data_IF_345075453591
#
_entry.id   IF_345075453591
#
_cell.length_a   1.000
_cell.length_b   1.000
_cell.length_c   1.000
_cell.angle_alpha   90.00
_cell.angle_beta   90.00
_cell.angle_gamma   90.00
#
_symmetry.space_group_name_H-M   'P 1'
#
loop_
_entity.id
_entity.type
_entity.pdbx_description
1 polymer ?
#
# COMPACT_ATOMS: atom_id res chain seq x y z
N UNK A 1 -26.15 -0.54 -7.22
CA UNK A 1 -26.84 0.39 -6.68
C UNK A 1 -25.96 1.71 -8.23
N UNK A 2 -26.73 2.64 -9.07
CA UNK A 2 -26.27 3.50 -9.72
C UNK A 2 -26.54 4.71 -9.23
N UNK A 3 -25.59 5.55 -9.45
CA UNK A 3 -25.41 7.06 -9.22
C UNK A 3 -25.42 7.70 -9.94
N UNK A 4 -25.55 9.42 -9.91
CA UNK A 4 -26.07 10.55 -11.22
C UNK A 4 -26.27 9.56 -12.68
N UNK A 5 -25.78 9.86 -13.77
CA UNK A 5 -25.93 9.67 -14.90
C UNK A 5 -26.19 7.72 -15.15
N UNK A 6 -26.43 7.37 -14.34
CA UNK A 6 -26.25 5.64 -14.41
C UNK A 6 -24.69 5.03 -13.84
N UNK A 7 -24.23 5.74 -13.58
CA UNK A 7 -22.75 5.29 -13.14
C UNK A 7 -22.74 4.69 -12.09
N UNK A 8 -21.91 2.86 -12.33
CA UNK A 8 -21.85 2.15 -10.70
C UNK A 8 -21.61 3.17 -9.40
N UNK A 9 -22.06 3.01 -8.51
CA UNK A 9 -21.55 2.98 -7.17
C UNK A 9 -19.79 2.59 -6.97
N UNK A 10 -19.68 1.88 -7.10
CA UNK A 10 -18.12 0.95 -6.66
C UNK A 10 -17.11 1.38 -7.92
N UNK A 11 -17.12 1.79 -9.41
CA UNK A 11 -16.77 2.19 -10.19
C UNK A 11 -16.00 3.51 -9.58
N UNK A 12 -17.36 4.25 -9.11
CA UNK A 12 -17.12 6.39 -9.05
C UNK A 12 -16.60 5.88 -7.60
N UNK A 13 -16.64 5.12 -6.72
CA UNK A 13 -16.20 5.73 -5.38
C UNK A 13 -15.10 5.04 -4.85
N UNK A 14 -14.90 3.63 -5.70
CA UNK A 14 -13.29 3.16 -4.97
C UNK A 14 -12.34 3.98 -5.29
N UNK A 15 -12.14 4.94 -6.47
CA UNK A 15 -10.84 5.77 -6.46
C UNK A 15 -11.10 6.68 -5.21
N UNK A 16 -12.40 6.76 -4.53
CA UNK A 16 -12.23 7.74 -2.90
C UNK A 16 -12.00 7.07 -1.85
N UNK A 17 -13.37 6.47 -1.59
CA UNK A 17 -13.44 6.12 -0.11
C UNK A 17 -13.93 4.65 0.27
N UNK A 18 -14.77 3.89 -1.20
CA UNK A 18 -15.23 2.51 -0.71
C UNK A 18 -13.83 1.88 -1.03
N UNK A 19 -13.99 0.45 -0.23
CA UNK A 19 -12.43 0.12 -0.09
C UNK A 19 -11.12 0.37 1.41
N UNK A 20 -11.63 1.41 1.67
CA UNK A 20 -10.31 2.24 2.24
C UNK A 20 -10.55 1.54 3.77
N UNK A 21 -9.99 0.58 4.65
CA UNK A 21 -10.20 -0.21 5.84
C UNK A 21 -10.02 1.23 6.62
N UNK A 22 -9.31 1.92 7.05
CA UNK A 22 -9.31 3.03 7.86
C UNK A 22 -11.00 3.49 7.68
N UNK A 23 -11.18 3.77 6.95
CA UNK A 23 -12.76 4.30 6.36
C UNK A 23 -13.95 4.17 7.02
N UNK A 24 -13.85 2.61 6.72
CA UNK A 24 -14.53 1.59 8.00
C UNK A 24 -14.83 2.05 9.74
N UNK A 25 -13.82 2.81 9.94
CA UNK A 25 -13.91 3.06 11.80
C UNK A 25 -14.97 3.83 11.90
N UNK A 26 -15.49 4.66 10.54
CA UNK A 26 -16.98 5.26 10.76
C UNK A 26 -17.59 4.70 10.85
N UNK A 27 -18.09 3.11 11.23
CA UNK A 27 -19.20 2.11 11.52
C UNK A 27 -19.20 2.68 13.26
N UNK A 28 -17.98 2.85 13.69
CA UNK A 28 -18.55 3.30 15.44
C UNK A 28 -18.67 4.40 15.70
N UNK A 29 -18.44 5.79 14.99
CA UNK A 29 -19.16 6.71 14.95
C UNK A 29 -20.46 7.50 14.80
N UNK A 30 -20.92 8.17 15.12
CA UNK A 30 -22.06 8.90 14.82
C UNK A 30 -22.32 9.99 13.53
N UNK A 31 -23.16 9.96 12.77
CA UNK A 31 -22.89 11.27 11.78
C UNK A 31 -22.68 12.67 12.57
N UNK A 32 -22.57 12.68 13.74
CA UNK A 32 -22.57 14.54 14.72
C UNK A 32 -21.11 14.25 14.66
N UNK A 33 -20.43 13.09 14.70
CA UNK A 33 -18.96 12.99 15.06
C UNK A 33 -17.93 13.55 13.63
N UNK A 34 -18.49 13.25 12.53
CA UNK A 34 -17.67 13.06 11.05
C UNK A 34 -16.58 13.91 11.19
N UNK A 35 -16.81 15.18 11.75
CA UNK A 35 -15.59 16.16 11.34
C UNK A 35 -14.59 15.66 12.65
N UNK A 36 -14.40 15.44 13.47
CA UNK A 36 -13.72 14.59 14.53
C UNK A 36 -13.17 13.08 13.99
N UNK A 37 -14.08 12.43 13.56
CA UNK A 37 -13.70 11.17 12.45
C UNK A 37 -12.54 11.34 11.27
N UNK A 38 -13.00 12.43 10.80
CA UNK A 38 -12.38 12.87 9.53
C UNK A 38 -11.02 13.73 9.93
N UNK A 39 -10.57 14.24 11.07
CA UNK A 39 -9.08 14.76 11.25
C UNK A 39 -8.36 13.79 12.05
N UNK A 40 -9.25 12.46 13.04
CA UNK A 40 -8.83 11.95 13.68
C UNK A 40 -8.03 10.63 12.40
N UNK A 41 -8.64 10.29 11.68
CA UNK A 41 -7.96 9.13 10.41
C UNK A 41 -7.18 10.29 9.73
N UNK A 42 -7.08 11.52 9.67
CA UNK A 42 -5.55 12.32 8.85
C UNK A 42 -4.54 11.78 9.75
N UNK A 43 -4.40 12.06 10.92
CA UNK A 43 -3.78 12.26 11.95
C UNK A 43 -3.33 10.24 12.03
N UNK A 44 -4.24 9.74 11.77
CA UNK A 44 -3.81 7.81 12.26
C UNK A 44 -3.14 7.90 10.70
N UNK A 45 -3.35 7.82 9.56
CA UNK A 45 -2.93 7.69 8.78
C UNK A 45 -1.65 8.29 8.83
N UNK A 46 -0.84 9.50 8.99
CA UNK A 46 0.40 10.03 9.19
C UNK A 46 0.90 9.26 9.95
N UNK A 47 0.48 8.67 11.57
CA UNK A 47 1.37 7.76 12.36
C UNK A 47 1.08 6.49 11.58
N UNK A 48 0.60 6.01 11.52
CA UNK A 48 0.68 4.61 10.10
C UNK A 48 1.71 4.76 9.79
N UNK A 49 1.99 5.67 8.54
CA UNK A 49 2.99 6.18 7.55
C UNK A 49 3.64 5.91 8.53
N UNK A 50 4.20 6.49 9.29
CA UNK A 50 5.61 6.66 9.79
C UNK A 50 5.75 5.73 10.79
N UNK A 51 5.08 4.66 11.35
CA UNK A 51 5.44 3.48 11.46
C UNK A 51 5.96 2.16 10.76
N UNK A 52 5.24 2.34 9.48
CA UNK A 52 5.68 1.56 7.97
C UNK A 52 7.24 1.87 7.73
N UNK A 53 7.16 2.56 7.65
CA UNK A 53 8.44 3.52 7.24
C UNK A 53 9.46 3.02 8.25
N UNK A 54 9.41 3.26 9.64
CA UNK A 54 10.46 2.76 10.94
C UNK A 54 10.33 1.24 10.28
N UNK A 55 9.25 0.96 10.45
CA UNK A 55 9.53 -1.12 10.24
C UNK A 55 10.64 -1.58 8.93
N UNK A 56 9.92 -0.55 7.90
CA UNK A 56 10.95 -1.02 6.70
C UNK A 56 12.50 -0.37 6.94
N UNK A 57 13.20 0.64 7.70
CA UNK A 57 14.14 1.36 7.84
C UNK A 57 15.00 0.50 8.80
N UNK A 58 14.37 -0.29 9.74
CA UNK A 58 14.88 -0.87 11.07
C UNK A 58 14.99 -2.48 10.32
N UNK A 59 14.42 -3.04 9.16
CA UNK A 59 14.42 -4.23 8.40
C UNK A 59 15.76 -3.93 7.75
N UNK A 60 16.36 -2.92 7.59
CA UNK A 60 17.33 -2.50 6.87
C UNK A 60 18.89 -1.87 7.43
N UNK A 61 18.61 -2.48 9.02
CA UNK A 61 19.54 -2.26 10.28
C UNK A 61 20.09 -1.10 10.43
N UNK A 62 18.77 0.37 9.61
CA UNK A 62 19.38 1.57 10.13
C UNK A 62 19.75 2.24 11.52
N UNK A 63 20.54 2.95 11.92
CA UNK A 63 20.40 3.07 13.34
C UNK A 63 19.10 4.18 13.76
N UNK A 64 18.83 3.80 14.89
CA UNK A 64 17.66 4.39 15.61
C UNK A 64 17.78 6.13 15.08
N UNK A 65 18.66 6.76 15.10
CA UNK A 65 18.70 8.55 14.97
C UNK A 65 18.06 8.14 13.21
N UNK A 66 18.94 7.33 12.52
CA UNK A 66 18.57 7.65 10.92
C UNK A 66 17.13 7.36 10.54
N UNK A 67 16.61 5.81 11.53
CA UNK A 67 15.14 5.99 11.40
C UNK A 67 14.26 7.01 11.95
N UNK A 68 14.76 7.57 12.82
CA UNK A 68 13.30 8.87 13.67
C UNK A 68 13.43 9.73 12.37
N UNK A 69 14.44 10.19 11.50
CA UNK A 69 14.85 11.37 10.85
C UNK A 69 13.70 10.86 9.77
N UNK A 70 14.45 9.61 9.01
CA UNK A 70 14.04 9.48 7.66
C UNK A 70 12.25 9.20 8.12
N UNK A 71 11.73 8.88 9.04
CA UNK A 71 10.29 8.59 9.65
C UNK A 71 10.12 10.06 9.40
N UNK A 72 10.61 10.87 10.12
CA UNK A 72 9.71 12.18 9.53
C UNK A 72 10.26 12.72 8.69
N UNK A 73 11.04 12.74 7.87
CA UNK A 73 10.79 13.58 6.20
C UNK A 73 9.89 12.65 5.51
N UNK A 74 9.72 11.27 5.59
CA UNK A 74 8.71 10.66 5.14
C UNK A 74 7.29 10.86 5.17
N UNK A 75 6.94 11.15 6.75
CA UNK A 75 5.50 11.85 6.99
C UNK A 75 5.14 13.08 6.42
N UNK A 76 6.41 14.17 6.90
CA UNK A 76 6.00 15.41 6.16
C UNK A 76 6.76 15.89 4.82
N UNK A 77 6.95 14.77 3.73
CA UNK A 77 6.61 15.06 2.65
C UNK A 77 5.47 15.69 1.89
N UNK A 78 6.06 16.61 1.25
CA UNK A 78 5.19 17.57 0.20
C UNK A 78 3.56 16.79 -0.25
N UNK A 79 3.79 15.94 -0.57
CA UNK A 79 2.81 14.63 -0.70
C UNK A 79 1.64 14.13 0.46
N UNK A 80 2.53 14.43 0.74
CA UNK A 80 1.80 13.36 2.71
C UNK A 80 0.98 14.91 3.07
N UNK A 81 1.37 16.18 3.28
CA UNK A 81 0.67 16.94 3.56
C UNK A 81 -0.62 17.52 2.45
N UNK A 82 0.17 17.81 1.17
CA UNK A 82 -1.15 17.67 0.26
C UNK A 82 -2.57 16.94 0.47
N UNK A 83 -1.94 15.67 -0.05
CA UNK A 83 -2.79 14.66 0.28
C UNK A 83 -3.73 14.74 1.22
N UNK A 84 -3.25 14.73 3.42
CA UNK A 84 -4.17 15.04 3.80
C UNK A 84 -4.57 15.96 3.83
N UNK A 85 -4.70 16.97 3.17
CA UNK A 85 -5.43 18.57 3.28
C UNK A 85 -6.74 18.56 2.16
N UNK A 86 -6.32 17.47 1.08
CA UNK A 86 -7.89 17.57 0.06
C UNK A 86 -8.43 16.02 -0.29
N UNK A 87 -7.54 15.16 -0.02
CA UNK A 87 -8.28 13.65 0.32
C UNK A 87 -7.51 12.96 0.94
N UNK A 88 -7.83 12.62 2.44
CA UNK A 88 -6.71 11.82 3.20
C UNK A 88 -6.56 10.77 3.25
N UNK A 89 -7.52 9.70 2.45
CA UNK A 89 -7.20 8.43 2.00
C UNK A 89 -6.01 8.07 0.58
N UNK A 90 -5.98 9.57 -0.02
CA UNK A 90 -4.85 9.34 -0.69
C UNK A 90 -3.41 9.23 -0.39
N UNK A 91 -3.38 9.24 1.10
CA UNK A 91 -2.11 9.19 2.17
C UNK A 91 -2.14 7.61 2.22
N UNK A 92 -3.17 6.75 1.94
CA UNK A 92 -2.98 5.33 2.05
C UNK A 92 -1.88 4.44 1.63
N UNK A 93 -1.05 4.55 0.38
CA UNK A 93 -0.17 4.63 -0.20
C UNK A 93 1.36 4.58 0.53
N UNK A 94 1.25 5.59 1.33
CA UNK A 94 2.38 5.89 2.08
C UNK A 94 2.27 5.19 3.07
N UNK A 95 1.58 4.45 3.66
CA UNK A 95 1.31 3.30 4.54
C UNK A 95 1.71 1.75 3.96
N UNK A 96 1.36 1.70 2.56
CA UNK A 96 1.23 0.18 1.97
C UNK A 96 2.92 0.29 1.29
N UNK A 97 3.56 1.08 0.90
CA UNK A 97 4.20 1.28 0.28
C UNK A 97 5.62 0.85 0.77
N UNK A 98 5.88 1.10 2.31
CA UNK A 98 7.38 0.46 3.18
C UNK A 98 7.24 -0.68 3.30
N UNK A 99 5.73 -1.47 3.69
CA UNK A 99 5.37 -3.31 3.85
C UNK A 99 5.85 -3.56 2.64
N UNK A 100 5.54 -3.10 1.24
CA UNK A 100 5.11 -4.01 -0.11
C UNK A 100 6.75 -3.96 -0.37
N UNK A 101 7.55 -2.73 0.05
CA UNK A 101 9.12 -3.10 -0.24
C UNK A 101 9.69 -3.95 0.85
N UNK A 102 9.30 -3.81 1.78
CA UNK A 102 10.17 -5.01 2.72
C UNK A 102 9.47 -6.12 2.57
N UNK A 103 8.41 -6.33 2.36
CA UNK A 103 7.62 -7.51 1.69
C UNK A 103 8.61 -8.22 0.27
N UNK A 104 9.28 -7.67 -0.16
CA UNK A 104 9.77 -7.85 -1.63
C UNK A 104 11.27 -8.50 -1.28
N UNK A 105 12.11 -7.83 -0.11
CA UNK A 105 13.24 -8.02 0.58
C UNK A 105 13.38 -9.27 0.91
N UNK A 106 11.80 -9.53 1.54
CA UNK A 106 11.56 -10.39 2.74
C UNK A 106 11.40 -12.26 1.46
N UNK A 107 11.22 -12.00 0.74
CA UNK A 107 10.79 -12.73 -0.54
C UNK A 107 11.87 -13.21 -1.40
N UNK A 108 13.00 -12.12 -1.61
CA UNK A 108 14.33 -12.51 -1.98
C UNK A 108 14.95 -13.43 -1.04
N UNK A 109 15.01 -12.64 0.36
CA UNK A 109 15.71 -13.51 1.34
C UNK A 109 15.22 -15.06 2.12
N UNK A 110 13.91 -15.07 1.04
CA UNK A 110 13.26 -16.75 1.09
C UNK A 110 12.66 -16.61 2.89
N UNK A 111 12.15 -15.40 3.74
CA UNK A 111 11.39 -15.42 4.88
C UNK A 111 9.82 -15.88 4.43
N UNK A 112 8.83 -15.58 5.10
CA UNK A 112 7.46 -15.90 5.10
C UNK A 112 7.03 -14.37 4.39
N UNK A 113 6.00 -14.30 3.12
CA UNK A 113 6.03 -13.56 2.26
C UNK A 113 4.30 -12.94 2.53
N UNK A 114 4.06 -13.03 4.03
CA UNK A 114 2.63 -12.64 4.34
C UNK A 114 2.17 -11.22 4.65
N UNK A 115 3.58 -10.41 4.97
CA UNK A 115 3.39 -8.56 4.57
C UNK A 115 3.44 -7.98 3.41
N UNK A 116 3.86 -8.75 2.65
CA UNK A 116 3.85 -8.81 1.14
C UNK A 116 2.80 -8.77 0.70
N UNK A 117 1.98 -9.81 0.86
CA UNK A 117 0.86 -10.57 0.33
C UNK A 117 -0.58 -9.55 0.82
N UNK A 118 -0.56 -9.37 2.37
CA UNK A 118 -1.84 -8.28 2.82
C UNK A 118 -1.28 -6.87 2.48
N UNK A 119 0.09 -6.36 2.26
CA UNK A 119 0.02 -4.82 2.03
C UNK A 119 -0.16 -4.59 0.29
N UNK A 120 -0.20 -5.62 -0.70
CA UNK A 120 -0.36 -5.60 -1.92
C UNK A 120 -2.27 -5.59 -2.12
N UNK A 121 -2.77 -6.72 -1.25
CA UNK A 121 -3.89 -6.64 -1.09
C UNK A 121 -4.93 -5.44 -0.48
N UNK A 122 -4.11 -5.17 0.60
CA UNK A 122 -5.16 -3.59 1.39
C UNK A 122 -4.42 -2.30 0.15
N UNK A 123 -3.74 -2.35 -0.46
CA UNK A 123 -3.35 -1.46 -1.42
C UNK A 123 -4.54 -1.50 -2.21
N UNK A 124 -4.72 -2.60 -3.04
CA UNK A 124 -5.92 -3.16 -4.18
C UNK A 124 -7.24 -3.02 -3.40
N UNK A 125 -7.96 -2.92 -2.39
CA UNK A 125 -8.88 -2.75 -1.72
C UNK A 125 -9.22 -1.30 -1.48
N UNK A 126 -8.32 -0.78 -1.39
CA UNK A 126 -7.81 0.81 -0.65
C UNK A 126 -8.43 1.40 -2.16
N UNK A 127 -7.81 1.37 -3.20
CA UNK A 127 -7.64 2.21 -4.25
C UNK A 127 -7.10 1.83 -5.49
N UNK A 128 -7.70 1.51 -6.63
CA UNK A 128 -7.03 1.20 -7.72
C UNK A 128 -6.28 1.88 -9.04
N UNK A 129 -6.26 3.23 -9.07
CA UNK A 129 -5.42 3.94 -9.26
C UNK A 129 -3.83 3.94 -8.46
N UNK A 130 -3.98 4.16 -7.17
CA UNK A 130 -2.63 4.09 -6.28
C UNK A 130 -2.33 2.80 -6.34
N UNK A 131 -3.17 1.25 -6.34
CA UNK A 131 -2.54 -0.17 -6.71
C UNK A 131 -1.61 0.07 -8.04
N UNK A 132 -2.80 0.60 -8.85
CA UNK A 132 -2.05 0.58 -10.22
C UNK A 132 -0.42 1.51 -9.85
N UNK A 133 -0.07 2.20 -9.29
CA UNK A 133 1.27 3.20 -9.66
C UNK A 133 1.82 2.61 -8.43
N UNK A 134 1.41 1.53 -7.57
CA UNK A 134 2.16 1.09 -6.38
C UNK A 134 2.70 -0.15 -7.42
N UNK A 135 2.25 -1.09 -7.68
CA UNK A 135 2.54 -2.28 -8.56
C UNK A 135 3.22 -2.00 -9.94
N UNK A 136 3.17 -0.79 -10.55
CA UNK A 136 4.35 -0.67 -11.54
C UNK A 136 6.36 -0.30 -10.77
N UNK A 137 5.76 0.05 -9.72
CA UNK A 137 6.82 0.72 -8.33
C UNK A 137 7.52 -0.41 -8.20
N UNK A 138 6.43 -1.16 -7.74
CA UNK A 138 7.03 -2.70 -6.89
C UNK A 138 7.68 -3.18 -7.84
N UNK A 139 7.32 -3.74 -9.22
CA UNK A 139 7.73 -4.45 -9.98
C UNK A 139 9.43 -4.12 -10.69
N UNK A 140 9.82 -2.36 -10.39
CA UNK A 140 11.05 -2.02 -10.60
C UNK A 140 11.58 -2.00 -9.18
N UNK A 141 11.15 -2.24 -8.31
CA UNK A 141 11.93 -2.61 -7.14
C UNK A 141 12.59 -3.90 -7.00
N UNK A 142 11.66 -4.19 -7.31
CA UNK A 142 11.79 -6.21 -7.38
C UNK A 142 12.88 -6.39 -8.48
N UNK A 143 12.75 -5.58 -9.79
CA UNK A 143 13.80 -5.99 -10.60
C UNK A 143 15.40 -5.34 -9.76
N UNK A 144 15.36 -4.03 -9.67
CA UNK A 144 16.60 -4.08 -8.98
C UNK A 144 17.60 -4.32 -7.86
N UNK A 145 16.45 -5.34 -7.20
CA UNK A 145 16.77 -5.91 -5.83
C UNK A 145 17.19 -7.00 -6.62
N UNK A 146 16.38 -7.42 -7.41
CA UNK A 146 17.19 -8.86 -7.47
C UNK A 146 18.14 -8.58 -8.56
N UNK A 147 18.79 -8.14 -9.23
CA UNK A 147 20.29 -7.12 -9.35
C UNK A 147 21.32 -7.49 -8.30
N UNK A 148 21.11 -6.35 -6.96
CA UNK A 148 21.26 -6.34 -6.52
C UNK A 148 21.92 -7.82 -5.54
N UNK A 149 20.82 -8.34 -5.29
CA UNK A 149 20.91 -9.87 -4.30
C UNK A 149 22.07 -11.20 -5.29
N UNK A 150 21.56 -10.85 -6.58
CA UNK A 150 21.79 -12.34 -7.17
C UNK A 150 22.92 -11.85 -7.85
N UNK A 151 23.82 -12.49 -7.48
CA UNK A 151 25.37 -12.80 -8.80
C UNK A 151 24.50 -13.76 -10.08
N UNK A 152 24.34 -15.09 -9.77
CA UNK A 152 23.54 -15.26 -10.63
C UNK A 152 22.28 -15.43 -11.42
N UNK A 153 22.69 -14.80 -12.83
CA UNK A 153 21.83 -13.78 -13.87
C UNK A 153 21.10 -15.17 -14.75
N UNK A 154 21.15 -16.15 -14.19
CA UNK A 154 20.64 -17.06 -15.10
C UNK A 154 18.68 -17.13 -15.40
N UNK A 155 18.77 -17.58 -17.00
CA UNK A 155 17.54 -17.23 -17.14
C UNK A 155 16.88 -18.17 -15.92
N UNK A 156 17.10 -19.52 -15.97
CA UNK A 156 16.38 -20.19 -15.12
C UNK A 156 15.98 -19.55 -13.33
N UNK A 157 17.11 -19.30 -12.99
CA UNK A 157 17.13 -17.99 -11.61
C UNK A 157 15.73 -16.92 -11.71
N UNK A 158 16.11 -16.03 -12.25
CA UNK A 158 15.37 -14.85 -13.49
C UNK A 158 13.44 -15.66 -12.98
N UNK A 159 13.53 -16.78 -14.33
CA UNK A 159 12.24 -17.29 -13.99
C UNK A 159 11.34 -17.67 -12.83
N UNK A 160 12.97 -18.17 -11.81
CA UNK A 160 11.98 -18.81 -10.36
C UNK A 160 11.88 -17.32 -9.67
N UNK A 161 12.20 -16.45 -9.80
CA UNK A 161 12.00 -15.37 -8.62
C UNK A 161 11.03 -14.80 -9.39
N UNK A 162 10.93 -14.41 -10.47
CA UNK A 162 9.42 -13.56 -11.35
C UNK A 162 8.37 -14.48 -11.02
N UNK A 163 8.40 -15.97 -11.45
CA UNK A 163 7.54 -16.78 -10.43
C UNK A 163 6.77 -16.82 -9.30
N UNK A 164 8.26 -16.42 -8.26
CA UNK A 164 7.78 -16.93 -6.82
C UNK A 164 6.97 -15.34 -6.45
N UNK A 165 7.64 -14.42 -7.23
CA UNK A 165 6.75 -13.05 -6.80
C UNK A 165 5.37 -13.00 -7.34
N UNK A 166 4.83 -13.47 -8.91
CA UNK A 166 3.67 -13.50 -9.60
C UNK A 166 2.86 -14.05 -8.65
N UNK A 167 3.04 -15.18 -8.09
CA UNK A 167 2.16 -16.22 -7.46
C UNK A 167 1.63 -15.22 -6.08
N UNK A 168 2.77 -14.65 -5.95
CA UNK A 168 2.33 -14.19 -4.06
C UNK A 168 1.52 -13.08 -4.56
N UNK A 169 1.76 -12.00 -5.58
CA UNK A 169 0.95 -10.99 -6.25
C UNK A 169 0.12 -11.66 -6.49
N UNK A 170 -0.03 -12.40 -6.83
CA UNK A 170 -1.62 -13.19 -7.60
C UNK A 170 -2.63 -13.32 -6.58
N UNK A 171 -2.18 -13.93 -5.35
CA UNK A 171 -2.87 -14.37 -4.18
C UNK A 171 -3.26 -13.17 -3.39
N UNK A 172 -2.15 -11.67 -3.68
CA UNK A 172 -2.82 -10.44 -2.57
C UNK A 172 -4.12 -10.04 -4.23
N UNK A 173 -3.38 -10.20 -5.09
CA UNK A 173 -4.61 -9.23 -5.80
C UNK A 173 -6.14 -10.37 -5.93
N UNK A 174 -6.16 -11.70 -5.62
CA UNK A 174 -7.44 -12.55 -5.01
C UNK A 174 -8.06 -12.10 -4.15
N UNK A 175 -7.08 -12.01 -2.91
CA UNK A 175 -8.10 -11.48 -1.40
C UNK A 175 -8.83 -10.11 -2.07
N UNK A 176 -8.58 -9.08 -2.81
CA UNK A 176 -8.77 -7.78 -2.99
C UNK A 176 -9.50 -7.85 -4.32
N UNK A 177 -9.63 -8.79 -4.75
CA UNK A 177 -10.51 -9.13 -5.82
C UNK A 177 -12.89 -8.95 -5.73
N UNK A 178 -12.12 -8.89 -4.43
CA UNK A 178 -13.85 -8.97 -4.02
C UNK A 178 -14.27 -6.95 -4.18
N UNK A 179 -13.19 -6.58 -4.45
CA UNK A 179 -13.75 -5.22 -4.60
C UNK A 179 -13.18 -4.92 -5.99
N UNK A 180 -11.88 -5.18 -6.59
CA UNK A 180 -10.89 -5.39 -7.89
C UNK A 180 -12.16 -5.45 -8.62
N UNK A 181 -12.65 -6.79 -8.81
CA UNK A 181 -13.03 -7.20 -10.10
C UNK A 181 -14.71 -6.44 -10.34
N UNK A 182 -15.50 -6.03 -9.42
CA UNK A 182 -16.69 -5.34 -10.10
C UNK A 182 -16.07 -3.80 -10.87
N UNK A 183 -15.11 -3.26 -10.02
CA UNK A 183 -14.44 -2.08 -10.56
C UNK A 183 -13.57 -2.24 -11.81
N UNK A 184 -13.57 -3.25 -12.52
CA UNK A 184 -12.97 -3.71 -13.58
C UNK A 184 -14.05 -3.84 -14.49
N UNK A 185 -15.09 -4.78 -14.19
CA UNK A 185 -15.74 -5.45 -15.14
C UNK A 185 -16.80 -4.29 -15.39
#
# INVERSE_FOLDING_TARGET
>A
LNIGYGSDILTTLHYYVIGDPLTLLSVFFKSSQTEFLYEFLIFLRIYLAGIAFSRYAFYHKNSKQAVFMGSMIYVFAGWTIYAAMKHPYFSNPMIYLPFILMGIDKIYKKEKPYIFIWSVALAGLSNFYFFYMLGIFMVLYAAVRYFEQFEDRSLKNIGRWLGTFFVYSIIAVLIAAVILLPVIL
#
